data_IF_429322532058
#
_entry.id   IF_429322532058
#
_cell.length_a   1.000
_cell.length_b   1.000
_cell.length_c   1.000
_cell.angle_alpha   90.00
_cell.angle_beta   90.00
_cell.angle_gamma   90.00
#
_symmetry.space_group_name_H-M   'P 1'
#
loop_
_entity.id
_entity.type
_entity.pdbx_description
1 polymer ?
#
# COMPACT_ATOMS: atom_id res chain seq x y z
N UNK A 1 -10.40 -24.21 0.12
CA UNK A 1 -10.39 -23.20 0.92
C UNK A 1 -10.95 -22.02 0.58
N UNK A 2 -12.03 -21.52 1.16
CA UNK A 2 -12.22 -20.36 1.58
C UNK A 2 -12.17 -19.65 2.47
N UNK A 3 -10.89 -18.85 1.95
CA UNK A 3 -10.10 -17.64 2.94
C UNK A 3 -11.49 -16.58 2.72
N UNK A 4 -12.35 -16.51 4.07
CA UNK A 4 -13.40 -16.09 4.41
C UNK A 4 -12.75 -14.37 4.61
N UNK A 5 -13.00 -13.67 4.22
CA UNK A 5 -13.21 -12.02 4.44
C UNK A 5 -12.69 -11.88 5.80
N UNK A 6 -11.65 -11.92 6.83
CA UNK A 6 -11.80 -11.76 7.92
C UNK A 6 -10.75 -10.57 8.12
N UNK A 7 -11.19 -9.58 8.14
CA UNK A 7 -10.39 -8.39 7.99
C UNK A 7 -9.43 -8.45 9.66
N UNK A 8 -8.36 -7.65 9.64
CA UNK A 8 -7.48 -7.81 10.72
C UNK A 8 -8.62 -7.25 12.08
N UNK A 9 -9.35 -5.97 11.68
CA UNK A 9 -10.00 -5.77 12.97
C UNK A 9 -10.96 -6.74 13.47
N UNK A 10 -11.39 -7.86 12.76
CA UNK A 10 -12.57 -8.88 12.91
C UNK A 10 -11.71 -9.79 14.09
N UNK A 11 -10.52 -9.80 13.42
CA UNK A 11 -9.90 -10.55 14.25
C UNK A 11 -9.23 -9.99 15.58
N UNK A 12 -8.96 -8.88 15.58
CA UNK A 12 -9.02 -8.30 16.75
C UNK A 12 -9.57 -7.83 18.22
N UNK A 13 -11.14 -7.74 17.43
CA UNK A 13 -12.21 -7.66 17.90
C UNK A 13 -12.65 -8.95 18.81
N UNK A 14 -12.31 -10.05 17.74
CA UNK A 14 -12.50 -11.57 18.40
C UNK A 14 -11.60 -12.08 19.14
N UNK A 15 -9.90 -11.53 19.51
CA UNK A 15 -9.23 -11.33 20.30
C UNK A 15 -9.40 -10.80 21.67
N UNK A 16 -9.76 -9.73 21.57
CA UNK A 16 -9.78 -9.00 23.13
C UNK A 16 -11.06 -9.29 23.26
N UNK A 17 -12.67 -10.08 22.63
CA UNK A 17 -13.23 -10.31 23.76
C UNK A 17 -13.05 -11.67 24.82
N UNK A 18 -11.97 -12.66 23.83
CA UNK A 18 -11.32 -13.79 24.15
C UNK A 18 -9.97 -13.19 25.68
N UNK A 19 -9.40 -12.65 25.50
CA UNK A 19 -8.20 -11.97 26.17
C UNK A 19 -9.05 -11.29 27.09
N UNK A 20 -10.30 -10.79 27.30
CA UNK A 20 -10.61 -10.11 28.51
C UNK A 20 -11.11 -11.05 29.36
N UNK A 21 -11.25 -12.49 29.24
CA UNK A 21 -12.09 -14.02 29.46
C UNK A 21 -10.65 -14.59 30.58
N UNK A 22 -9.30 -14.09 30.33
CA UNK A 22 -8.46 -14.50 30.66
C UNK A 22 -7.66 -13.65 31.78
N UNK A 23 -8.27 -13.90 33.37
CA UNK A 23 -7.75 -13.13 34.56
C UNK A 23 -5.85 -12.96 34.67
N UNK A 24 -5.39 -14.08 33.69
CA UNK A 24 -3.83 -14.03 34.53
C UNK A 24 -3.00 -13.86 33.01
N UNK A 25 -3.04 -13.86 32.21
CA UNK A 25 -2.42 -13.40 30.93
C UNK A 25 -1.65 -12.13 30.98
N UNK A 26 -0.45 -12.28 30.79
CA UNK A 26 0.34 -11.12 30.47
C UNK A 26 0.64 -10.23 29.33
N UNK A 27 1.14 -8.88 29.58
CA UNK A 27 1.20 -8.19 28.38
C UNK A 27 1.95 -9.07 27.13
N UNK A 28 2.92 -9.69 27.34
CA UNK A 28 3.87 -10.00 26.30
C UNK A 28 3.20 -11.37 25.89
N UNK A 29 2.58 -11.96 26.53
CA UNK A 29 1.82 -13.62 25.56
C UNK A 29 0.60 -13.03 25.44
N UNK A 30 -0.10 -11.99 25.17
CA UNK A 30 -1.28 -11.54 24.46
C UNK A 30 -0.69 -10.91 23.12
N UNK A 31 0.51 -10.42 23.25
CA UNK A 31 1.30 -9.72 22.18
C UNK A 31 1.76 -11.07 20.72
N UNK A 32 2.54 -11.99 22.09
CA UNK A 32 2.96 -13.47 21.34
C UNK A 32 1.89 -13.81 20.74
N UNK A 33 0.58 -14.10 21.22
CA UNK A 33 -0.17 -14.69 20.37
C UNK A 33 -1.54 -14.40 19.19
N UNK A 34 -1.30 -12.44 19.95
CA UNK A 34 -1.59 -12.09 18.85
C UNK A 34 -1.16 -12.02 17.31
N UNK A 35 0.40 -11.56 17.34
CA UNK A 35 1.28 -11.68 16.45
C UNK A 35 1.40 -12.73 15.69
N UNK A 36 1.15 -14.04 16.19
CA UNK A 36 1.23 -15.47 15.58
C UNK A 36 -0.11 -15.61 14.85
N UNK A 37 -1.39 -15.05 15.09
CA UNK A 37 -2.80 -14.85 14.77
C UNK A 37 -2.75 -13.98 13.25
N UNK A 38 -1.63 -13.06 13.06
CA UNK A 38 -1.80 -12.09 12.49
C UNK A 38 -0.68 -12.59 10.72
N UNK A 39 -1.34 -12.01 9.45
CA UNK A 39 -0.83 -12.30 8.39
C UNK A 39 0.41 -12.09 8.39
N UNK A 40 1.74 -12.67 7.70
CA UNK A 40 3.00 -12.66 7.53
C UNK A 40 3.63 -11.50 7.77
N UNK A 41 2.52 -10.39 6.33
CA UNK A 41 2.73 -9.30 5.42
C UNK A 41 3.01 -8.24 6.99
N UNK A 42 2.06 -8.73 7.58
CA UNK A 42 1.60 -7.82 8.63
C UNK A 42 2.32 -7.23 9.77
N UNK A 43 2.37 -9.15 10.62
CA UNK A 43 3.67 -9.16 11.42
C UNK A 43 5.22 -8.76 10.83
N UNK A 44 5.66 -8.57 9.68
CA UNK A 44 6.78 -8.09 9.17
C UNK A 44 6.95 -6.82 9.87
N UNK A 45 5.64 -5.54 9.08
CA UNK A 45 5.35 -4.54 9.12
C UNK A 45 5.08 -4.18 10.49
N UNK A 46 4.70 -4.43 11.49
CA UNK A 46 4.84 -4.41 13.08
C UNK A 46 6.23 -4.52 13.28
N UNK A 47 6.85 -5.37 12.85
CA UNK A 47 7.90 -5.47 13.65
C UNK A 47 9.33 -4.61 12.94
N UNK A 48 9.23 -3.83 11.79
CA UNK A 48 10.02 -2.97 11.31
C UNK A 48 9.36 -1.24 12.18
N UNK A 49 8.41 -1.04 12.41
CA UNK A 49 7.86 0.02 13.14
C UNK A 49 8.63 -0.46 14.52
N UNK A 50 8.77 -1.30 14.99
CA UNK A 50 9.53 -1.32 16.37
C UNK A 50 8.49 -1.23 17.43
N UNK A 51 7.38 -1.27 17.49
CA UNK A 51 6.29 -1.52 18.16
C UNK A 51 6.62 -2.39 19.67
N UNK A 52 6.20 -2.27 21.00
CA UNK A 52 5.95 -2.77 22.01
C UNK A 52 4.70 -2.52 22.55
N UNK A 53 3.99 -2.10 22.52
CA UNK A 53 2.52 -2.05 23.23
C UNK A 53 1.40 -3.05 22.72
N UNK A 54 0.80 -3.86 23.07
CA UNK A 54 -0.56 -4.42 22.20
C UNK A 54 -1.70 -3.40 21.78
N UNK A 55 -1.50 -2.39 22.12
CA UNK A 55 -2.89 -1.15 21.47
C UNK A 55 -1.87 -1.24 20.55
N UNK A 56 -0.96 -0.39 20.25
CA UNK A 56 -0.16 0.06 19.42
C UNK A 56 0.06 -1.26 18.63
N UNK A 57 0.45 -2.64 18.44
CA UNK A 57 0.50 -3.28 17.60
C UNK A 57 -0.64 -3.99 16.74
N UNK A 58 -2.17 -3.36 17.39
CA UNK A 58 -2.74 -3.66 17.16
C UNK A 58 -3.16 -2.61 16.42
N UNK A 59 -2.72 -1.20 16.72
CA UNK A 59 -3.11 0.07 15.66
C UNK A 59 -2.46 -0.14 14.52
N UNK A 60 -1.38 -0.44 14.38
CA UNK A 60 -0.09 -0.97 13.14
C UNK A 60 -0.78 -1.98 12.23
N UNK A 61 -1.32 -2.94 12.86
CA UNK A 61 -1.92 -4.03 12.22
C UNK A 61 -2.79 -3.86 11.54
N UNK A 62 -4.17 -3.31 11.97
CA UNK A 62 -4.97 -2.59 11.60
C UNK A 62 -4.83 -1.41 9.97
N UNK A 63 -3.84 -0.98 10.32
CA UNK A 63 -3.36 0.38 9.58
C UNK A 63 -2.74 -0.36 7.94
N UNK A 64 -1.87 -1.50 8.33
CA UNK A 64 -1.11 -2.31 7.21
C UNK A 64 -2.22 -2.57 6.45
N UNK A 65 -3.25 -3.70 7.25
CA UNK A 65 -4.30 -4.56 6.64
C UNK A 65 -4.96 -3.21 5.89
N UNK A 66 -5.40 -2.32 6.28
CA UNK A 66 -6.13 -1.27 5.28
C UNK A 66 -5.41 -0.81 3.66
N UNK A 67 -4.07 -0.63 4.06
CA UNK A 67 -2.45 0.00 2.96
C UNK A 67 -2.82 -1.16 2.21
N UNK A 68 -3.12 -2.36 2.81
CA UNK A 68 -2.73 -3.54 1.60
C UNK A 68 -4.05 -4.18 1.15
N UNK A 69 -5.63 -3.51 1.92
CA UNK A 69 -6.71 -3.57 1.10
C UNK A 69 -6.67 -2.66 0.13
N UNK A 70 -6.48 -1.56 0.45
CA UNK A 70 -6.43 -0.26 -0.81
C UNK A 70 -5.60 -0.15 -1.56
N UNK A 71 -4.13 -0.99 -1.64
CA UNK A 71 -3.58 -1.38 -3.15
C UNK A 71 -4.24 -2.38 -3.50
N UNK A 72 -5.24 -3.23 -3.35
CA UNK A 72 -6.04 -4.37 -3.69
C UNK A 72 -6.94 -3.65 -4.08
N UNK A 73 -7.71 -2.42 -3.66
CA UNK A 73 -8.96 -2.06 -4.55
C UNK A 73 -8.48 -0.75 -5.52
N UNK A 74 -7.59 -0.68 -5.56
CA UNK A 74 -6.76 0.62 -6.48
C UNK A 74 -6.22 -0.59 -7.92
N UNK A 75 -6.43 -1.73 -7.63
CA UNK A 75 -5.86 -2.51 -8.44
C UNK A 75 -6.94 -3.09 -9.30
N UNK A 76 -8.78 -2.78 -9.11
CA UNK A 76 -9.99 -2.63 -9.62
C UNK A 76 -10.24 -1.80 -10.15
N UNK A 77 -9.81 -0.70 -9.93
CA UNK A 77 -10.77 0.67 -10.59
C UNK A 77 -10.64 1.74 -10.61
N UNK A 78 -8.96 2.16 -11.18
CA UNK A 78 -8.76 3.32 -11.21
C UNK A 78 -9.20 3.95 -12.79
N UNK A 79 -10.24 3.82 -12.70
CA UNK A 79 -11.36 4.95 -13.59
C UNK A 79 -11.19 6.21 -13.13
N UNK A 80 -10.38 6.78 -12.17
CA UNK A 80 -9.67 8.27 -12.17
C UNK A 80 -9.68 8.95 -13.46
N UNK A 81 -10.45 8.97 -14.78
CA UNK A 81 -10.25 10.38 -14.92
C UNK A 81 -8.95 11.25 -15.70
N UNK A 82 -9.33 10.66 -17.26
CA UNK A 82 -8.80 11.69 -17.61
C UNK A 82 -8.92 13.22 -17.71
N UNK A 83 -8.05 13.81 -16.70
CA UNK A 83 -8.27 14.84 -17.06
C UNK A 83 -6.99 14.65 -18.10
N UNK A 84 -7.47 15.42 -19.22
CA UNK A 84 -6.43 15.81 -20.66
C UNK A 84 -5.61 16.47 -19.98
N UNK A 85 -4.25 16.09 -19.36
CA UNK A 85 -3.10 16.28 -19.63
C UNK A 85 -2.44 15.65 -20.75
N UNK A 86 -2.90 17.03 -21.99
CA UNK A 86 -2.43 16.27 -23.49
C UNK A 86 -1.26 16.50 -23.59
N UNK A 87 -0.68 15.22 -22.92
CA UNK A 87 1.02 15.87 -22.54
C UNK A 87 1.76 14.52 -21.79
N UNK A 88 2.47 13.87 -22.29
CA UNK A 88 2.91 12.84 -21.66
C UNK A 88 3.73 12.63 -20.34
N UNK A 89 3.67 11.57 -19.45
CA UNK A 89 3.43 11.45 -18.21
C UNK A 89 4.88 11.77 -18.21
N UNK A 90 5.36 12.18 -16.89
CA UNK A 90 6.54 12.49 -16.46
C UNK A 90 7.53 10.97 -16.86
N UNK A 91 6.88 10.10 -16.81
CA UNK A 91 7.91 8.93 -16.72
C UNK A 91 8.38 8.44 -18.24
N UNK A 92 7.15 8.91 -18.87
CA UNK A 92 7.52 8.99 -20.88
C UNK A 92 8.26 9.89 -21.37
N UNK A 93 7.72 11.35 -20.34
CA UNK A 93 9.34 12.52 -21.05
C UNK A 93 10.87 11.77 -20.78
N UNK A 94 10.93 10.80 -19.24
CA UNK A 94 12.58 10.47 -19.63
C UNK A 94 12.61 9.41 -20.67
N UNK A 95 11.51 8.83 -20.73
CA UNK A 95 11.91 7.56 -21.72
C UNK A 95 12.20 8.08 -23.21
N UNK A 96 11.31 9.24 -23.93
CA UNK A 96 11.79 10.08 -24.79
C UNK A 96 13.17 10.69 -24.48
N UNK A 97 13.64 11.52 -23.88
CA UNK A 97 14.47 11.96 -23.54
C UNK A 97 15.80 10.83 -24.02
N UNK A 98 15.87 10.06 -23.30
CA UNK A 98 16.89 8.73 -23.30
C UNK A 98 17.37 8.34 -25.07
N UNK A 99 15.53 8.15 -25.39
CA UNK A 99 15.74 7.32 -26.70
C UNK A 99 15.78 8.44 -28.02
N UNK A 100 15.75 9.61 -27.91
CA UNK A 100 16.04 10.58 -29.19
C UNK A 100 17.32 11.24 -28.47
N UNK A 101 18.22 11.41 -27.80
CA UNK A 101 18.65 12.07 -26.62
C UNK A 101 18.90 13.75 -27.04
N UNK A 102 17.18 13.70 -26.82
CA UNK A 102 16.78 15.47 -26.54
C UNK A 102 17.26 15.92 -25.40
N UNK A 103 17.08 17.36 -25.24
CA UNK A 103 16.69 17.72 -23.71
C UNK A 103 15.17 17.86 -23.61
N UNK A 104 15.22 18.12 -21.65
CA UNK A 104 13.42 18.18 -21.56
C UNK A 104 12.98 19.31 -22.31
N UNK A 105 13.67 20.69 -22.49
CA UNK A 105 12.73 21.60 -23.66
C UNK A 105 12.31 21.33 -24.90
N UNK A 106 13.48 20.65 -25.59
CA UNK A 106 12.95 20.06 -26.73
C UNK A 106 11.72 19.10 -26.61
N UNK A 107 12.04 18.10 -26.23
CA UNK A 107 10.96 17.22 -25.83
C UNK A 107 9.39 17.77 -25.41
N UNK A 108 9.60 19.03 -24.70
CA UNK A 108 8.30 19.84 -24.59
C UNK A 108 7.65 20.56 -25.38
N UNK A 109 8.79 21.33 -26.33
CA UNK A 109 8.47 21.82 -27.24
C UNK A 109 8.15 20.70 -28.76
N UNK A 110 8.58 19.98 -28.67
CA UNK A 110 7.42 18.76 -29.93
C UNK A 110 6.58 18.56 -29.23
N UNK A 111 6.87 18.19 -28.08
CA UNK A 111 4.85 17.73 -27.94
C UNK A 111 3.81 19.41 -27.86
N UNK A 112 4.37 20.75 -27.39
CA UNK A 112 3.34 21.25 -27.46
C UNK A 112 3.17 21.81 -28.82
N UNK A 113 4.03 21.96 -29.98
CA UNK A 113 3.61 21.59 -30.99
C UNK A 113 3.40 20.90 -32.07
N UNK A 114 2.72 19.72 -31.54
CA UNK A 114 2.74 18.24 -31.98
C UNK A 114 3.63 18.15 -33.33
N UNK A 115 5.37 18.04 -32.54
CA UNK A 115 5.79 17.40 -33.91
C UNK A 115 6.55 16.09 -33.43
N UNK A 116 6.61 15.42 -34.93
CA UNK A 116 6.87 14.51 -34.57
C UNK A 116 8.50 13.94 -34.71
N UNK A 117 9.12 13.12 -33.37
CA UNK A 117 10.05 12.63 -32.98
C UNK A 117 11.22 11.88 -34.11
N UNK A 118 10.86 11.40 -34.70
CA UNK A 118 11.39 10.47 -35.62
C UNK A 118 11.28 11.03 -36.93
N UNK A 119 11.27 12.51 -37.63
CA UNK A 119 10.60 12.92 -39.10
C UNK A 119 12.64 13.33 -39.14
N UNK A 120 12.76 12.54 -39.89
CA UNK A 120 14.59 12.99 -40.40
C UNK A 120 14.54 13.63 -41.52
#
# INVERSE_FOLDING_TARGET
>A
MKCGNKTVQKYTDDFIEKAMQIEDVTEADLLHDYLRGLPTDIRLAVKHRGVTGIEAVMTVADEEDQLIKGKRADSGGHAVQQCNTDGPAPMEIDRLLRLYVLSYEQVQRHIREDRCFSCH
#
